data_IF_993871919184
#
_entry.id   IF_993871919184
#
_cell.length_a   1.000
_cell.length_b   1.000
_cell.length_c   1.000
_cell.angle_alpha   90.00
_cell.angle_beta   90.00
_cell.angle_gamma   90.00
#
_symmetry.space_group_name_H-M   'P 1'
#
loop_
_entity.id
_entity.type
_entity.pdbx_description
1 polymer ?
#
# COMPACT_ATOMS: atom_id res chain seq x y z
N UNK A 1 -53.01 -15.69 -63.93
CA UNK A 1 -53.58 -16.71 -62.92
C UNK A 1 -52.34 -17.59 -62.49
N UNK A 2 -52.66 -18.59 -61.49
CA UNK A 2 -51.67 -19.29 -60.87
C UNK A 2 -50.12 -19.89 -61.75
N UNK A 3 -49.18 -20.63 -61.05
CA UNK A 3 -49.00 -21.46 -59.32
C UNK A 3 -47.66 -21.36 -59.53
N UNK A 4 -47.32 -21.17 -58.29
CA UNK A 4 -46.78 -21.69 -57.56
C UNK A 4 -46.27 -23.00 -57.35
N UNK A 5 -44.67 -23.23 -57.02
CA UNK A 5 -43.86 -24.38 -56.31
C UNK A 5 -43.08 -24.08 -55.84
N UNK A 6 -42.07 -23.79 -55.10
CA UNK A 6 -42.24 -24.87 -53.70
C UNK A 6 -40.61 -24.65 -53.41
N UNK A 7 -40.38 -24.33 -52.58
CA UNK A 7 -38.93 -24.11 -51.61
C UNK A 7 -38.22 -25.31 -51.90
N UNK A 8 -36.63 -25.81 -51.82
CA UNK A 8 -35.75 -26.62 -51.38
C UNK A 8 -35.17 -25.19 -50.35
N UNK A 9 -34.90 -25.22 -49.36
CA UNK A 9 -33.92 -24.55 -48.13
C UNK A 9 -32.24 -25.65 -48.16
N UNK A 10 -31.31 -25.19 -48.82
CA UNK A 10 -30.22 -25.71 -48.69
C UNK A 10 -29.09 -24.55 -47.67
N UNK A 11 -29.30 -24.76 -46.82
CA UNK A 11 -28.27 -24.02 -45.33
C UNK A 11 -28.00 -24.93 -45.10
N UNK A 12 -26.04 -24.63 -45.61
CA UNK A 12 -24.97 -25.11 -44.59
C UNK A 12 -23.60 -24.33 -45.16
N UNK A 13 -22.64 -24.09 -44.79
CA UNK A 13 -21.84 -23.64 -44.87
C UNK A 13 -20.67 -23.27 -45.90
N UNK A 14 -20.56 -21.62 -46.22
CA UNK A 14 -18.96 -21.41 -46.46
C UNK A 14 -18.66 -19.93 -45.57
N UNK A 15 -17.93 -20.54 -44.31
CA UNK A 15 -16.74 -19.31 -44.24
C UNK A 15 -16.82 -17.79 -44.81
N UNK A 16 -17.18 -17.01 -43.75
CA UNK A 16 -16.84 -15.69 -43.15
C UNK A 16 -15.36 -15.93 -42.49
N UNK A 17 -14.46 -15.68 -42.91
CA UNK A 17 -12.85 -15.80 -42.41
C UNK A 17 -12.95 -13.60 -41.88
N UNK A 18 -13.61 -14.11 -41.09
CA UNK A 18 -13.41 -12.59 -40.15
C UNK A 18 -11.79 -13.12 -39.74
N UNK A 19 -10.67 -12.51 -40.17
CA UNK A 19 -9.51 -12.72 -39.55
C UNK A 19 -9.36 -11.66 -38.21
N UNK A 20 -10.05 -11.98 -37.08
CA UNK A 20 -9.73 -11.38 -36.48
C UNK A 20 -8.14 -11.11 -36.05
N UNK A 21 -7.40 -9.95 -35.50
CA UNK A 21 -6.45 -10.10 -35.31
C UNK A 21 -5.79 -10.60 -33.82
N UNK A 22 -4.93 -11.51 -34.14
CA UNK A 22 -4.62 -12.20 -32.72
C UNK A 22 -3.45 -11.39 -32.50
N UNK A 23 -4.13 -10.44 -31.71
CA UNK A 23 -2.96 -9.60 -30.97
C UNK A 23 -2.75 -10.39 -29.52
N UNK A 24 -1.65 -11.22 -30.33
CA UNK A 24 -0.72 -11.65 -29.13
C UNK A 24 0.21 -10.68 -29.44
N UNK A 25 0.45 -9.85 -28.12
CA UNK A 25 1.23 -9.05 -27.62
C UNK A 25 2.17 -10.41 -27.10
N UNK A 26 3.57 -10.07 -27.65
CA UNK A 26 4.44 -11.38 -26.80
C UNK A 26 4.65 -11.16 -25.49
N UNK A 27 4.03 -11.74 -24.53
CA UNK A 27 4.27 -11.99 -23.33
C UNK A 27 6.07 -11.75 -23.10
N UNK A 28 6.46 -10.63 -23.06
CA UNK A 28 8.17 -10.43 -22.76
C UNK A 28 8.80 -10.23 -20.55
N UNK A 29 8.30 -11.89 -20.55
CA UNK A 29 8.94 -11.19 -18.99
C UNK A 29 9.92 -12.43 -19.15
N UNK A 30 11.21 -11.87 -19.12
CA UNK A 30 12.57 -12.25 -19.15
C UNK A 30 12.91 -12.71 -17.65
N UNK A 31 12.43 -13.78 -17.38
CA UNK A 31 12.68 -14.48 -15.77
C UNK A 31 14.50 -14.33 -14.98
N UNK A 32 14.60 -13.45 -13.94
CA UNK A 32 15.90 -13.30 -13.65
C UNK A 32 16.71 -14.70 -12.90
N UNK A 33 16.82 -15.49 -13.74
CA UNK A 33 17.89 -16.26 -13.35
C UNK A 33 19.22 -16.47 -12.77
N UNK A 34 19.61 -15.09 -13.02
CA UNK A 34 21.29 -14.30 -12.92
C UNK A 34 21.38 -14.59 -11.05
N UNK A 35 22.65 -14.70 -11.01
CA UNK A 35 23.43 -15.24 -9.67
C UNK A 35 23.41 -13.17 -9.42
N UNK A 36 22.42 -12.55 -8.37
CA UNK A 36 22.32 -11.49 -8.26
C UNK A 36 23.32 -11.13 -7.06
N UNK A 37 23.49 -12.39 -6.31
CA UNK A 37 24.21 -12.17 -5.21
C UNK A 37 25.53 -13.67 -5.08
N UNK A 38 26.69 -13.38 -4.45
CA UNK A 38 27.11 -14.44 -3.93
C UNK A 38 26.49 -15.77 -3.62
N UNK A 39 25.38 -15.80 -3.22
CA UNK A 39 24.84 -16.63 -2.32
C UNK A 39 23.12 -17.43 -3.15
N UNK A 40 23.05 -17.26 -4.10
CA UNK A 40 21.92 -17.06 -4.70
C UNK A 40 21.64 -16.41 -6.17
N UNK A 41 20.75 -16.88 -6.80
CA UNK A 41 20.02 -15.58 -8.04
C UNK A 41 18.92 -15.23 -7.51
N UNK A 42 18.31 -14.11 -8.03
CA UNK A 42 16.99 -13.23 -7.60
C UNK A 42 16.06 -14.15 -6.89
N UNK A 43 15.72 -15.53 -7.21
CA UNK A 43 14.67 -16.09 -6.78
C UNK A 43 15.24 -16.68 -5.35
N UNK A 44 16.10 -16.77 -4.92
CA UNK A 44 16.81 -17.47 -3.45
C UNK A 44 16.66 -16.02 -2.27
N UNK A 45 16.07 -14.85 -2.75
CA UNK A 45 15.67 -13.72 -2.05
C UNK A 45 16.93 -13.77 -0.75
N UNK A 46 17.61 -13.25 -1.24
CA UNK A 46 18.99 -13.08 -0.74
C UNK A 46 19.33 -11.95 -0.33
N UNK A 47 18.90 -11.14 1.11
CA UNK A 47 19.31 -10.24 1.52
C UNK A 47 20.51 -9.62 2.48
N UNK A 48 21.35 -8.90 1.46
CA UNK A 48 22.67 -8.71 2.22
C UNK A 48 22.56 -7.31 3.12
N UNK A 49 22.08 -6.08 2.81
CA UNK A 49 22.62 -5.03 3.23
C UNK A 49 21.13 -4.17 3.44
N UNK A 50 20.51 -3.28 4.71
CA UNK A 50 19.89 -2.55 4.82
C UNK A 50 18.98 -1.46 3.51
N UNK A 51 20.45 -1.21 2.70
CA UNK A 51 20.45 -0.30 2.15
C UNK A 51 19.94 -1.15 0.02
N UNK A 52 19.48 -2.22 0.22
CA UNK A 52 19.07 -3.43 -0.42
C UNK A 52 17.81 -3.18 -1.15
N UNK A 53 17.04 -2.77 -0.14
CA UNK A 53 15.90 -2.38 0.09
C UNK A 53 15.57 -1.12 -0.69
N UNK A 54 14.56 -0.87 -1.69
CA UNK A 54 14.06 -0.13 -2.72
C UNK A 54 13.08 0.47 -1.75
N UNK A 55 12.85 1.66 -1.22
CA UNK A 55 11.66 2.09 -0.95
C UNK A 55 10.43 2.21 -1.86
N UNK A 56 9.51 1.91 -1.81
CA UNK A 56 7.96 2.62 -2.54
C UNK A 56 6.86 2.62 -2.10
N UNK A 57 5.97 3.42 -3.13
CA UNK A 57 4.58 3.54 -2.25
C UNK A 57 3.68 3.54 -3.32
N UNK A 58 2.39 2.84 -3.19
CA UNK A 58 1.39 2.72 -4.08
C UNK A 58 0.79 1.07 -3.59
N UNK A 59 0.22 0.45 -4.65
CA UNK A 59 -0.14 -0.49 -4.21
C UNK A 59 -0.99 -0.82 -5.44
N UNK A 60 -1.73 -1.98 -5.66
CA UNK A 60 -1.65 -3.52 -4.67
C UNK A 60 -0.26 -3.93 -4.68
N UNK A 61 -0.13 -4.40 -3.70
CA UNK A 61 1.17 -5.59 -3.86
C UNK A 61 0.79 -6.87 -2.63
N UNK A 62 1.15 -7.97 -3.29
CA UNK A 62 1.03 -8.70 -2.38
C UNK A 62 2.10 -9.56 -0.76
N UNK A 63 1.76 -9.24 0.11
CA UNK A 63 2.36 -9.27 1.20
C UNK A 63 2.87 -10.67 1.87
N UNK A 64 3.64 -11.74 0.91
CA UNK A 64 4.04 -13.46 1.26
C UNK A 64 4.32 -13.31 2.26
N UNK A 65 5.06 -12.55 3.40
CA UNK A 65 6.63 -12.66 4.13
C UNK A 65 5.46 -13.47 5.40
N UNK A 66 4.25 -13.61 5.57
CA UNK A 66 3.96 -14.57 6.87
C UNK A 66 3.27 -15.98 5.83
N UNK A 67 3.64 -16.21 4.64
CA UNK A 67 2.90 -17.79 4.06
C UNK A 67 3.72 -19.00 4.65
N UNK A 68 3.17 -20.19 4.75
CA UNK A 68 3.93 -21.06 5.05
C UNK A 68 3.07 -22.37 5.17
N UNK A 69 3.00 -22.37 6.75
CA UNK A 69 2.04 -24.24 6.91
C UNK A 69 0.53 -23.79 6.93
N UNK A 70 0.26 -24.74 6.38
CA UNK A 70 -1.37 -25.05 6.39
C UNK A 70 -1.93 -25.20 7.27
N UNK A 71 -1.52 -25.85 8.35
CA UNK A 71 -2.18 -26.40 9.92
C UNK A 71 -2.22 -25.55 10.39
N UNK A 72 -2.25 -24.22 10.38
CA UNK A 72 -2.54 -23.23 11.69
C UNK A 72 -1.33 -23.43 12.38
N UNK A 73 -0.35 -24.08 12.54
CA UNK A 73 0.71 -23.83 13.24
C UNK A 73 1.72 -22.29 13.21
N UNK A 74 1.63 -21.92 12.38
CA UNK A 74 2.03 -19.97 11.93
C UNK A 74 1.17 -19.30 13.45
N UNK A 75 1.97 -18.81 13.70
CA UNK A 75 1.39 -17.76 14.94
C UNK A 75 0.37 -16.75 14.32
N UNK A 76 0.62 -16.60 12.63
CA UNK A 76 -0.15 -15.51 12.40
C UNK A 76 -1.91 -15.85 13.10
N UNK A 77 -2.84 -15.07 12.49
CA UNK A 77 -4.17 -15.30 13.18
C UNK A 77 -5.06 -15.57 11.66
N UNK A 78 -4.57 -16.04 10.66
CA UNK A 78 -4.70 -16.53 9.51
C UNK A 78 -3.71 -17.13 9.08
N UNK A 79 -4.51 -18.47 8.63
CA UNK A 79 -3.53 -19.32 8.07
C UNK A 79 -3.13 -18.90 6.28
N UNK A 80 -2.19 -18.31 6.21
CA UNK A 80 -1.49 -18.31 4.98
C UNK A 80 -0.71 -19.64 4.01
N UNK A 81 -1.42 -20.51 3.53
CA UNK A 81 -0.11 -21.96 3.14
C UNK A 81 0.31 -21.76 1.85
N UNK A 82 1.44 -22.41 1.75
CA UNK A 82 2.61 -22.32 0.90
C UNK A 82 2.93 -23.26 0.44
N UNK A 83 2.13 -23.81 -1.00
CA UNK A 83 2.15 -25.30 -1.34
C UNK A 83 2.76 -25.70 -2.50
N UNK A 84 3.96 -26.46 -2.70
CA UNK A 84 5.20 -27.10 -3.90
C UNK A 84 4.01 -26.90 -5.27
N UNK A 85 4.65 -26.99 -5.86
CA UNK A 85 3.90 -27.03 -7.47
C UNK A 85 4.47 -28.49 -7.36
N UNK A 86 3.62 -29.49 -8.46
CA UNK A 86 4.32 -31.08 -8.62
C UNK A 86 5.23 -31.30 -9.45
N UNK A 87 6.26 -29.98 -9.95
CA UNK A 87 7.64 -30.35 -9.95
C UNK A 87 8.70 -29.58 -9.05
N UNK A 88 7.65 -29.33 -7.87
CA UNK A 88 8.79 -28.19 -6.89
C UNK A 88 9.41 -27.17 -7.37
N UNK A 89 9.35 -26.64 -8.57
CA UNK A 89 10.04 -25.94 -8.96
C UNK A 89 9.51 -24.32 -8.51
N UNK A 90 8.28 -23.94 -7.78
CA UNK A 90 7.68 -23.42 -7.90
C UNK A 90 6.51 -23.43 -6.23
N UNK A 91 5.96 -22.58 -5.35
CA UNK A 91 5.26 -22.70 -4.77
C UNK A 91 3.71 -21.75 -4.96
N UNK A 92 2.96 -22.08 -4.83
CA UNK A 92 1.50 -21.47 -4.71
C UNK A 92 1.37 -21.24 -3.14
N UNK A 93 1.31 -19.49 -2.84
CA UNK A 93 1.75 -19.21 -1.28
C UNK A 93 0.41 -18.00 -1.72
N UNK A 94 -0.49 -18.62 0.04
CA UNK A 94 -1.48 -17.42 0.14
C UNK A 94 -1.17 -16.26 0.21
N UNK A 95 -1.10 -15.23 0.61
CA UNK A 95 -0.37 -14.09 0.87
C UNK A 95 -1.55 -12.59 1.13
N UNK A 96 -1.35 -11.94 2.13
CA UNK A 96 -2.53 -10.80 2.50
C UNK A 96 -2.33 -9.47 1.29
N UNK A 97 -3.40 -9.29 0.89
CA UNK A 97 -3.27 -8.36 -0.29
C UNK A 97 -3.36 -6.76 0.37
N UNK A 98 -2.65 -6.09 0.09
CA UNK A 98 -1.84 -4.50 0.66
C UNK A 98 -2.21 -3.89 -0.68
N UNK A 99 -3.63 -2.88 0.05
CA UNK A 99 -4.26 -1.96 -1.15
C UNK A 99 -2.98 -0.86 -1.60
N UNK A 100 -2.59 0.07 -0.75
CA UNK A 100 -2.01 0.67 -1.03
C UNK A 100 -0.98 1.29 0.20
N UNK A 101 0.15 1.63 -0.03
CA UNK A 101 1.01 2.11 1.38
C UNK A 101 2.30 2.40 0.74
N UNK A 102 3.48 1.67 2.12
CA UNK A 102 5.11 2.07 1.87
C UNK A 102 5.45 0.39 1.80
N UNK A 103 6.10 0.29 0.71
CA UNK A 103 6.38 -1.28 0.56
C UNK A 103 8.15 -1.41 0.23
N UNK A 104 9.07 -2.21 0.17
CA UNK A 104 10.35 -2.63 0.15
C UNK A 104 10.50 -3.81 -0.97
N UNK A 105 10.93 -3.30 -1.82
CA UNK A 105 11.95 -4.37 -2.93
C UNK A 105 13.48 -4.56 -2.64
N UNK A 106 13.72 -5.63 -2.53
CA UNK A 106 15.25 -6.26 -2.18
C UNK A 106 15.83 -5.85 -3.57
N UNK A 107 16.86 -5.47 -4.05
CA UNK A 107 16.97 -5.36 -5.30
C UNK A 107 17.83 -6.50 -5.75
N UNK A 108 18.69 -7.30 -5.22
CA UNK A 108 19.16 -8.48 -5.40
C UNK A 108 17.71 -9.81 -5.61
N UNK A 109 16.49 -9.61 -5.40
CA UNK A 109 15.35 -10.38 -5.34
C UNK A 109 14.19 -9.75 -6.78
N UNK A 110 14.55 -9.31 -7.51
CA UNK A 110 13.45 -8.48 -8.75
C UNK A 110 13.61 -9.82 -10.01
N UNK A 111 12.75 -10.52 -10.18
CA UNK A 111 12.44 -11.65 -10.61
C UNK A 111 12.26 -11.28 -12.20
N UNK A 112 12.55 -10.25 -12.74
CA UNK A 112 11.97 -9.68 -14.19
C UNK A 112 13.72 -9.28 -14.59
N UNK A 113 14.01 -9.72 -15.59
CA UNK A 113 15.47 -9.38 -15.83
C UNK A 113 15.37 -8.05 -16.36
N UNK A 114 15.19 -7.35 -17.27
CA UNK A 114 14.26 -6.27 -17.56
C UNK A 114 14.82 -5.00 -17.13
N UNK A 115 14.04 -5.33 -15.90
CA UNK A 115 13.36 -4.25 -15.05
C UNK A 115 14.26 -4.56 -13.90
N UNK A 116 15.15 -5.61 -13.50
CA UNK A 116 16.49 -5.85 -12.42
C UNK A 116 17.79 -4.69 -13.15
N UNK A 117 17.55 -5.10 -14.65
CA UNK A 117 18.75 -4.57 -15.42
C UNK A 117 18.89 -2.87 -15.07
N UNK A 118 17.56 -2.36 -15.70
CA UNK A 118 17.10 -0.89 -15.73
C UNK A 118 17.52 -0.48 -14.13
N UNK A 119 16.78 -1.17 -12.84
CA UNK A 119 17.15 -0.89 -11.37
C UNK A 119 18.79 -0.90 -11.67
N UNK A 120 19.73 -1.99 -11.55
CA UNK A 120 21.27 -1.73 -10.78
C UNK A 120 21.72 -0.48 -12.06
N UNK A 121 21.09 0.03 -13.38
CA UNK A 121 21.66 0.67 -14.33
C UNK A 121 21.80 2.29 -13.11
N UNK A 122 20.24 2.57 -12.76
CA UNK A 122 20.22 3.71 -12.35
C UNK A 122 20.60 3.73 -10.71
N UNK A 123 19.97 2.52 -10.13
CA UNK A 123 20.38 2.57 -8.67
C UNK A 123 21.59 2.03 -7.86
N UNK A 124 22.50 1.70 -8.87
CA UNK A 124 23.37 0.86 -8.42
C UNK A 124 23.55 -0.53 -8.25
N UNK A 125 24.26 -1.49 -7.91
CA UNK A 125 23.97 -2.94 -7.84
C UNK A 125 23.64 -2.74 -6.42
N UNK A 126 23.74 -1.96 -4.99
CA UNK A 126 23.63 -1.86 -3.93
C UNK A 126 21.91 -1.16 -3.61
N UNK A 127 21.63 -0.27 -4.33
CA UNK A 127 20.44 0.19 -4.37
C UNK A 127 20.63 1.75 -3.75
N UNK A 128 21.63 1.70 -3.45
CA UNK A 128 22.06 3.17 -2.64
C UNK A 128 21.57 4.80 -3.41
N UNK A 129 22.00 5.02 -4.54
CA UNK A 129 21.52 5.99 -5.21
C UNK A 129 19.41 6.16 -5.33
N UNK A 130 18.81 4.73 -5.12
CA UNK A 130 17.64 5.46 -5.13
C UNK A 130 16.83 5.05 -3.69
N UNK A 131 17.61 5.58 -2.89
CA UNK A 131 16.97 5.61 -1.28
C UNK A 131 15.88 6.63 -0.93
N UNK A 132 15.45 7.36 -1.96
CA UNK A 132 13.98 8.22 -2.16
C UNK A 132 12.90 7.45 -2.35
N UNK A 133 11.46 7.35 -1.90
CA UNK A 133 10.62 6.67 -2.15
C UNK A 133 9.75 6.91 -3.52
N UNK A 134 9.50 5.76 -4.47
CA UNK A 134 9.55 5.69 -5.58
C UNK A 134 10.80 5.48 -6.79
N UNK A 135 11.96 6.33 -5.91
CA UNK A 135 12.91 6.56 -7.39
C UNK A 135 13.46 5.69 -7.84
N UNK A 136 13.04 4.05 -8.00
CA UNK A 136 13.94 3.31 -8.22
C UNK A 136 12.86 2.81 -9.52
N UNK A 137 13.49 2.05 -10.64
CA UNK A 137 12.36 2.13 -11.83
C UNK A 137 11.47 0.64 -11.45
N UNK A 138 12.14 -0.24 -10.87
CA UNK A 138 10.74 -1.07 -10.42
C UNK A 138 9.74 -1.21 -9.79
N UNK A 139 10.18 0.52 -8.64
CA UNK A 139 8.60 0.68 -7.97
C UNK A 139 7.60 1.26 -9.51
N UNK A 140 8.27 1.61 -10.31
CA UNK A 140 7.23 2.05 -11.13
C UNK A 140 7.06 1.24 -12.04
N UNK A 141 7.62 0.25 -12.21
CA UNK A 141 6.73 -1.33 -13.46
C UNK A 141 6.14 -1.98 -12.18
N UNK A 142 5.83 -1.91 -11.14
CA UNK A 142 4.78 -2.24 -9.74
C UNK A 142 3.90 -1.84 -9.67
N UNK A 143 3.82 -0.26 -9.58
CA UNK A 143 3.12 0.49 -9.19
C UNK A 143 2.19 0.82 -10.61
N UNK A 144 2.76 0.92 -11.96
CA UNK A 144 2.10 0.86 -13.47
C UNK A 144 1.01 -0.63 -13.66
N UNK A 145 1.46 -1.34 -13.12
CA UNK A 145 1.34 -3.14 -13.60
C UNK A 145 1.79 -3.01 -14.53
N UNK A 146 2.86 -3.23 -14.69
CA UNK A 146 3.86 -3.30 -15.85
C UNK A 146 5.16 -4.52 -15.79
N UNK A 147 5.17 -4.62 -14.46
CA UNK A 147 6.37 -5.34 -14.30
C UNK A 147 5.77 -6.81 -14.66
N UNK A 148 4.88 -7.39 -14.32
CA UNK A 148 5.08 -9.13 -15.53
C UNK A 148 3.50 -9.01 -15.70
N UNK A 149 3.37 -8.38 -16.86
CA UNK A 149 1.83 -8.48 -17.93
C UNK A 149 0.68 -9.75 -17.55
N UNK A 150 -0.40 -9.20 -17.24
CA UNK A 150 -1.17 -10.34 -17.28
C UNK A 150 -1.35 -10.58 -15.15
N UNK A 151 -1.00 -10.09 -14.32
CA UNK A 151 -0.53 -10.72 -13.09
C UNK A 151 -1.85 -9.34 -12.66
N UNK A 152 -2.24 -9.77 -11.63
CA UNK A 152 -3.04 -8.53 -10.83
C UNK A 152 -2.34 -7.63 -9.33
N UNK A 153 -1.11 -8.38 -9.13
CA UNK A 153 -0.28 -7.72 -8.43
C UNK A 153 1.25 -8.21 -8.13
N UNK A 154 2.15 -7.78 -7.06
CA UNK A 154 3.44 -8.30 -7.86
C UNK A 154 3.95 -8.45 -6.06
N UNK A 155 4.46 -9.49 -5.53
CA UNK A 155 4.94 -9.63 -4.19
C UNK A 155 5.70 -8.99 -3.03
N UNK A 156 5.67 -8.39 -2.15
CA UNK A 156 7.05 -7.25 -1.89
C UNK A 156 6.63 -7.53 -0.44
N UNK A 157 7.58 -6.85 0.42
CA UNK A 157 8.07 -6.39 2.09
C UNK A 157 6.99 -5.37 1.84
N UNK A 158 6.40 -5.34 3.14
CA UNK A 158 5.49 -4.64 3.60
C UNK A 158 5.20 -4.53 5.41
N UNK A 159 5.50 -3.45 6.15
CA UNK A 159 5.13 -3.22 7.61
C UNK A 159 3.87 -3.30 7.84
N UNK A 160 3.06 -3.26 6.95
CA UNK A 160 0.84 -3.02 6.89
C UNK A 160 0.77 -4.23 8.04
N UNK A 161 1.14 -5.23 8.63
CA UNK A 161 0.91 -6.63 9.04
C UNK A 161 1.30 -6.63 10.45
N UNK A 162 2.60 -5.57 10.59
CA UNK A 162 3.57 -6.32 11.45
C UNK A 162 2.98 -6.00 12.79
N UNK A 163 1.67 -5.04 13.75
CA UNK A 163 1.20 -4.96 14.64
C UNK A 163 0.35 -6.09 14.85
N UNK A 164 -0.33 -6.66 14.27
CA UNK A 164 -1.30 -8.00 13.94
C UNK A 164 -0.49 -9.28 14.08
N UNK A 165 0.17 -9.24 13.12
CA UNK A 165 1.68 -10.51 12.73
C UNK A 165 2.47 -10.84 13.22
N UNK A 166 3.29 -9.45 13.78
CA UNK A 166 4.68 -9.55 14.05
C UNK A 166 5.21 -9.66 13.55
N UNK A 167 6.66 -9.92 13.65
CA UNK A 167 7.79 -9.13 12.69
C UNK A 167 9.01 -10.38 13.76
N UNK A 168 9.98 -11.48 13.38
CA UNK A 168 11.14 -12.35 13.73
C UNK A 168 11.78 -12.96 12.98
N UNK A 169 12.67 -13.62 13.43
CA UNK A 169 13.93 -14.27 12.83
C UNK A 169 14.04 -15.98 13.20
N UNK A 170 13.67 -17.06 13.15
CA UNK A 170 14.08 -18.08 12.89
C UNK A 170 14.89 -18.35 11.91
N UNK A 171 16.36 -19.04 12.76
CA UNK A 171 17.27 -19.27 11.68
C UNK A 171 17.06 -21.02 11.05
N UNK A 172 17.05 -20.97 9.76
CA UNK A 172 16.96 -22.46 9.53
C UNK A 172 18.94 -22.75 8.76
N UNK A 173 19.39 -23.16 8.94
CA UNK A 173 20.85 -23.41 8.56
C UNK A 173 20.51 -24.86 7.21
N UNK A 174 19.84 -25.61 8.01
CA UNK A 174 19.71 -26.72 7.17
C UNK A 174 19.51 -26.24 5.67
N UNK A 175 20.32 -26.66 4.84
CA UNK A 175 19.66 -26.85 3.03
C UNK A 175 18.13 -27.57 2.88
N UNK A 176 17.15 -26.79 2.97
CA UNK A 176 15.84 -27.26 2.44
C UNK A 176 14.97 -25.82 1.14
N UNK A 177 14.03 -27.10 0.70
CA UNK A 177 13.11 -26.14 -0.12
C UNK A 177 12.63 -25.06 0.67
N UNK A 178 12.58 -23.34 0.53
CA UNK A 178 11.90 -22.71 0.79
C UNK A 178 11.44 -21.39 -0.68
N UNK A 179 10.34 -21.07 -0.16
CA UNK A 179 9.86 -20.08 -1.86
C UNK A 179 9.79 -18.78 -1.01
N UNK A 180 11.20 -18.53 -2.72
CA UNK A 180 11.55 -16.64 -3.11
C UNK A 180 10.81 -15.87 -3.29
N UNK A 181 10.00 -15.70 -2.29
CA UNK A 181 8.25 -14.66 -3.09
C UNK A 181 8.60 -13.32 -3.68
N UNK A 182 9.67 -12.32 -2.94
CA UNK A 182 10.00 -11.42 -3.48
C UNK A 182 9.79 -11.00 -4.63
N UNK A 183 9.01 -10.15 -5.43
CA UNK A 183 8.55 -9.70 -6.64
C UNK A 183 7.74 -11.01 -7.71
N UNK A 184 7.28 -12.07 -6.89
CA UNK A 184 6.81 -12.93 -7.47
C UNK A 184 5.52 -12.76 -8.05
N UNK A 185 5.03 -12.55 -9.31
CA UNK A 185 3.30 -12.64 -9.87
C UNK A 185 2.06 -13.41 -9.03
N UNK A 186 1.15 -12.18 -9.09
CA UNK A 186 0.00 -12.54 -7.68
C UNK A 186 -1.18 -12.44 -8.56
N UNK A 187 -2.14 -13.23 -8.09
CA UNK A 187 -3.88 -13.16 -8.87
C UNK A 187 -4.85 -12.88 -7.40
N UNK A 188 -6.01 -12.51 -7.32
CA UNK A 188 -6.73 -12.30 -6.57
C UNK A 188 -7.39 -13.58 -6.65
N UNK A 189 -7.29 -13.98 -5.09
CA UNK A 189 -8.56 -15.22 -5.13
C UNK A 189 -9.89 -14.72 -4.89
N UNK A 190 -10.83 -15.56 -4.71
CA UNK A 190 -12.19 -15.33 -4.43
C UNK A 190 -12.14 -14.72 -2.85
N UNK A 191 -11.04 -14.55 -2.24
CA UNK A 191 -11.55 -14.17 -0.56
C UNK A 191 -10.99 -13.20 -0.32
N UNK A 192 -11.67 -12.18 0.52
CA UNK A 192 -11.53 -10.94 0.39
C UNK A 192 -10.23 -10.00 1.00
N UNK A 193 -9.09 -9.65 0.40
CA UNK A 193 -7.84 -9.57 0.85
C UNK A 193 -7.16 -10.77 1.11
N UNK A 194 -7.19 -11.45 0.54
CA UNK A 194 -6.51 -12.62 0.22
C UNK A 194 -6.02 -13.20 -1.38
N UNK A 195 -4.78 -13.36 -1.69
CA UNK A 195 -4.11 -13.30 -3.15
C UNK A 195 -3.26 -14.80 -3.63
N UNK A 196 -3.03 -15.02 -4.20
CA UNK A 196 -2.65 -16.54 -4.59
C UNK A 196 -1.34 -15.54 -5.19
N UNK A 197 0.12 -16.41 -4.97
CA UNK A 197 1.22 -15.46 -5.37
C UNK A 197 2.08 -17.04 -5.89
N UNK A 198 2.85 -16.96 -7.39
CA UNK A 198 3.65 -18.51 -7.43
C UNK A 198 5.15 -17.69 -7.60
N UNK A 199 5.54 -18.17 -6.42
CA UNK A 199 6.90 -18.07 -6.03
C UNK A 199 7.57 -19.12 -6.62
N UNK A 200 8.73 -18.48 -6.91
CA UNK A 200 9.88 -19.68 -7.32
C UNK A 200 10.65 -20.35 -6.11
N UNK A 201 11.16 -21.57 -6.04
CA UNK A 201 11.53 -22.10 -4.82
C UNK A 201 12.70 -22.12 -4.80
N UNK A 202 13.84 -22.04 -3.78
CA UNK A 202 15.49 -22.15 -3.64
C UNK A 202 15.52 -22.71 -2.84
N UNK A 203 16.64 -24.34 -2.76
CA UNK A 203 17.22 -24.83 -2.13
C UNK A 203 18.84 -24.56 -1.13
N UNK A 204 18.43 -23.97 -0.20
CA UNK A 204 19.19 -23.23 0.77
C UNK A 204 19.05 -23.22 2.26
N UNK A 205 19.73 -22.53 2.31
CA UNK A 205 20.02 -21.87 4.08
C UNK A 205 18.89 -20.79 4.12
N UNK A 206 18.01 -20.33 5.22
CA UNK A 206 17.08 -19.30 5.01
C UNK A 206 16.67 -18.74 6.12
N UNK A 207 16.43 -17.76 6.77
CA UNK A 207 15.46 -17.33 7.85
C UNK A 207 13.97 -16.99 7.35
N UNK A 208 13.35 -17.59 8.35
CA UNK A 208 11.92 -17.57 8.54
C UNK A 208 11.30 -16.29 9.08
N UNK A 209 10.40 -15.33 8.87
CA UNK A 209 10.22 -14.30 9.39
C UNK A 209 9.28 -13.99 10.51
N UNK A 210 9.69 -14.97 11.59
CA UNK A 210 8.75 -15.19 12.72
C UNK A 210 9.49 -15.94 14.14
N UNK A 211 8.98 -15.80 15.24
CA UNK A 211 10.34 -16.46 15.96
C UNK A 211 9.87 -17.73 16.55
N UNK A 212 10.65 -18.52 17.11
CA UNK A 212 10.54 -19.84 17.23
C UNK A 212 9.67 -20.82 16.41
N UNK A 213 9.81 -20.94 15.35
CA UNK A 213 8.85 -21.62 14.04
C UNK A 213 9.94 -22.90 14.04
N UNK A 214 9.17 -23.62 12.87
CA UNK A 214 10.03 -25.14 12.79
C UNK A 214 10.37 -25.11 11.08
N UNK A 215 11.70 -24.94 10.92
CA UNK A 215 12.32 -25.08 9.68
C UNK A 215 11.55 -26.18 8.77
N UNK A 216 11.34 -27.16 9.44
CA UNK A 216 10.75 -28.37 8.38
C UNK A 216 9.17 -28.73 8.19
N UNK A 217 8.23 -28.06 7.39
CA UNK A 217 7.19 -28.70 7.38
C UNK A 217 6.71 -29.32 6.61
N UNK A 218 5.44 -30.02 7.36
CA UNK A 218 5.32 -31.34 6.74
C UNK A 218 4.10 -31.15 5.69
N UNK A 219 4.17 -32.61 4.55
CA UNK A 219 4.12 -32.56 3.36
C UNK A 219 4.33 -31.51 2.62
N UNK A 220 3.88 -31.06 1.44
CA UNK A 220 4.21 -29.89 0.11
C UNK A 220 4.29 -28.31 0.82
N UNK A 221 4.50 -28.49 1.99
CA UNK A 221 4.64 -27.20 2.25
C UNK A 221 5.74 -26.55 2.45
N UNK A 222 5.90 -25.35 2.22
CA UNK A 222 7.20 -24.87 2.37
C UNK A 222 6.77 -23.49 2.90
N UNK A 223 8.34 -22.80 3.44
CA UNK A 223 8.07 -21.39 3.86
C UNK A 223 8.18 -20.72 2.92
N UNK A 224 7.71 -19.25 2.77
CA UNK A 224 8.09 -17.74 2.19
C UNK A 224 9.26 -17.76 2.94
N UNK A 225 10.48 -17.10 2.10
CA UNK A 225 11.06 -16.87 3.54
C UNK A 225 12.73 -16.30 2.17
N UNK A 226 13.25 -16.10 3.55
CA UNK A 226 14.91 -14.95 2.77
C UNK A 226 15.97 -15.24 3.29
N UNK A 227 17.15 -15.43 2.48
CA UNK A 227 18.48 -15.67 3.37
C UNK A 227 19.58 -14.28 3.24
N UNK A 228 19.59 -14.04 4.20
CA UNK A 228 20.40 -13.23 5.35
C UNK A 228 22.16 -14.03 6.15
N UNK A 229 23.02 -13.92 5.06
CA UNK A 229 24.01 -14.70 5.41
C UNK A 229 24.95 -13.94 6.41
N UNK A 230 24.14 -12.42 6.75
CA UNK A 230 25.23 -11.80 7.65
C UNK A 230 24.59 -11.72 8.93
N UNK A 231 23.58 -12.58 9.28
CA UNK A 231 23.18 -13.31 10.49
C UNK A 231 23.32 -11.59 11.41
N UNK A 232 22.38 -10.52 11.11
CA UNK A 232 21.10 -9.76 12.16
C UNK A 232 20.10 -9.17 11.69
N UNK A 233 19.38 -10.17 11.80
CA UNK A 233 17.99 -9.71 11.10
C UNK A 233 17.27 -10.08 9.71
N UNK A 234 16.40 -10.48 9.90
CA UNK A 234 15.46 -10.38 8.60
C UNK A 234 14.54 -9.48 8.56
N UNK A 235 14.33 -8.06 9.21
CA UNK A 235 13.80 -7.05 9.19
C UNK A 235 14.79 -6.16 8.42
N UNK A 236 13.71 -5.56 6.75
CA UNK A 236 14.26 -4.61 6.51
C UNK A 236 14.55 -3.77 7.20
N UNK A 237 15.43 -3.09 7.42
CA UNK A 237 16.55 -1.78 8.34
C UNK A 237 16.02 -0.76 6.97
N UNK A 238 15.50 -0.21 6.77
CA UNK A 238 15.04 1.01 5.66
C UNK A 238 16.22 1.84 6.09
N UNK A 239 16.83 2.60 4.68
CA UNK A 239 17.81 3.43 4.95
C UNK A 239 17.48 4.97 6.31
N UNK A 240 18.78 4.98 6.43
CA UNK A 240 18.81 6.16 7.78
C UNK A 240 18.28 7.26 7.38
N UNK A 241 17.08 7.51 7.34
CA UNK A 241 16.40 9.02 7.05
C UNK A 241 14.80 9.30 7.51
N UNK A 242 14.44 9.66 8.62
CA UNK A 242 12.43 9.64 8.75
C UNK A 242 12.49 8.23 9.26
N UNK A 243 11.26 8.24 9.57
CA UNK A 243 10.58 7.19 10.26
C UNK A 243 9.53 6.55 9.28
N UNK A 244 9.26 5.13 9.40
CA UNK A 244 8.74 4.27 8.39
C UNK A 244 7.55 4.54 8.62
N UNK A 245 6.52 4.84 7.79
CA UNK A 245 5.28 5.07 7.42
C UNK A 245 4.42 3.43 7.97
N UNK A 246 4.01 2.97 8.62
CA UNK A 246 2.70 1.88 8.76
C UNK A 246 3.25 0.87 9.62
N UNK A 247 4.85 1.28 9.72
CA UNK A 247 5.73 0.17 10.90
C UNK A 247 5.40 0.61 12.53
N UNK A 248 5.66 -0.75 13.43
CA UNK A 248 5.70 -0.05 14.66
C UNK A 248 6.12 0.59 15.25
N UNK A 249 6.45 1.77 16.05
CA UNK A 249 7.35 2.18 16.61
C UNK A 249 8.69 1.46 17.35
N UNK A 250 8.77 0.74 17.82
CA UNK A 250 9.95 -0.39 17.80
C UNK A 250 10.89 -0.53 16.68
N UNK A 251 10.52 -0.40 15.26
CA UNK A 251 11.28 -0.59 14.32
C UNK A 251 11.77 0.63 13.21
N UNK A 252 11.52 1.71 14.13
CA UNK A 252 11.82 2.82 13.72
C UNK A 252 10.22 3.55 12.68
N UNK A 253 9.15 2.92 13.19
CA UNK A 253 7.59 3.18 12.61
C UNK A 253 7.11 4.94 12.91
N UNK A 254 6.88 5.57 12.06
CA UNK A 254 6.16 6.79 12.43
C UNK A 254 5.28 7.31 13.17
N UNK A 255 5.21 7.91 14.28
CA UNK A 255 4.32 7.85 14.99
C UNK A 255 3.27 8.71 14.86
N UNK A 256 1.80 8.69 15.24
CA UNK A 256 1.38 9.24 15.27
C UNK A 256 1.07 10.61 15.84
N UNK A 257 0.80 11.57 15.14
CA UNK A 257 0.94 13.25 16.02
C UNK A 257 -0.40 12.80 16.86
N UNK A 258 0.31 13.56 18.05
CA UNK A 258 -0.75 13.97 19.57
C UNK A 258 -1.47 15.51 19.12
N UNK A 259 -2.93 15.52 19.21
CA UNK A 259 -3.22 16.69 19.14
C UNK A 259 -3.02 18.26 19.83
N UNK A 260 -2.05 17.97 21.11
CA UNK A 260 -0.98 18.73 21.48
C UNK A 260 0.48 18.50 21.34
N UNK A 261 1.13 18.26 20.33
CA UNK A 261 2.41 17.76 19.73
C UNK A 261 2.42 17.94 17.90
N UNK A 262 1.20 18.69 17.57
CA UNK A 262 1.44 19.16 16.05
C UNK A 262 2.29 19.99 15.48
N UNK A 263 3.38 20.09 15.10
CA UNK A 263 4.38 20.85 14.57
C UNK A 263 3.58 21.86 13.72
N UNK A 264 4.66 23.04 13.66
CA UNK A 264 4.79 23.97 12.84
C UNK A 264 4.72 23.01 11.23
N UNK A 265 4.25 23.37 10.55
CA UNK A 265 4.69 23.23 9.23
C UNK A 265 6.07 23.83 8.46
N UNK A 266 7.17 22.57 8.04
CA UNK A 266 8.28 23.08 8.04
C UNK A 266 7.95 24.33 6.32
N UNK A 267 8.80 25.27 6.49
CA UNK A 267 8.91 26.02 5.54
C UNK A 267 8.82 25.80 3.91
N UNK A 268 9.73 24.94 3.95
CA UNK A 268 9.20 24.78 2.48
C UNK A 268 8.32 23.56 1.81
N UNK A 269 7.32 23.09 2.98
CA UNK A 269 6.10 22.71 2.63
C UNK A 269 4.91 24.19 2.44
N UNK A 270 4.13 23.49 1.07
CA UNK A 270 3.06 24.31 0.82
C UNK A 270 1.97 23.83 1.51
N UNK A 271 1.05 24.26 2.46
CA UNK A 271 0.26 23.41 2.94
C UNK A 271 -1.51 23.88 2.12
N UNK A 272 -1.24 24.99 1.42
CA UNK A 272 -2.76 25.26 0.12
C UNK A 272 -2.48 24.57 -0.73
N UNK A 273 -1.18 23.53 -1.13
CA UNK A 273 -1.02 22.30 -1.99
C UNK A 273 -1.39 21.19 -1.10
N UNK A 274 -0.88 20.75 -0.20
CA UNK A 274 -1.06 19.91 0.81
C UNK A 274 -2.94 19.83 0.90
N UNK A 275 -3.41 20.84 1.12
CA UNK A 275 -4.82 20.63 1.67
C UNK A 275 -5.89 20.51 -0.09
N UNK A 276 -5.04 21.11 -1.02
CA UNK A 276 -5.64 20.94 -2.68
C UNK A 276 -5.68 19.50 -2.73
N UNK A 277 -4.60 18.72 -2.86
CA UNK A 277 -4.51 17.54 -3.29
C UNK A 277 -5.12 16.37 -2.21
N UNK A 278 -5.20 17.02 -1.25
CA UNK A 278 -6.87 16.12 -0.46
C UNK A 278 -8.20 16.47 -1.32
N UNK A 279 -8.85 17.98 -1.36
CA UNK A 279 -9.70 18.28 -2.19
C UNK A 279 -9.88 17.46 -3.53
N UNK A 280 -8.65 17.81 -3.85
CA UNK A 280 -8.62 17.04 -5.50
C UNK A 280 -8.74 15.47 -5.97
N UNK A 281 -8.55 14.87 -4.49
CA UNK A 281 -7.94 13.42 -4.89
C UNK A 281 -9.56 12.80 -4.64
N UNK A 282 -10.99 12.86 -5.43
CA UNK A 282 -12.23 12.85 -5.03
C UNK A 282 -12.56 11.30 -5.58
N UNK A 283 -13.56 10.65 -4.65
CA UNK A 283 -13.99 9.37 -5.15
C UNK A 283 -15.19 9.92 -6.36
N UNK A 284 -16.06 9.33 -7.21
CA UNK A 284 -16.75 9.63 -7.83
C UNK A 284 -18.39 9.77 -6.91
N UNK A 285 -18.06 9.47 -5.64
CA UNK A 285 -19.21 9.92 -4.65
C UNK A 285 -19.39 11.27 -4.32
N UNK A 286 -18.26 11.78 -4.86
CA UNK A 286 -17.05 13.16 -4.27
C UNK A 286 -16.43 13.38 -2.58
N UNK A 287 -16.31 11.95 -2.03
CA UNK A 287 -15.67 11.95 -0.97
C UNK A 287 -14.33 11.86 -1.18
N UNK A 288 -13.70 12.62 -0.40
CA UNK A 288 -12.15 13.18 -0.39
C UNK A 288 -11.12 11.68 0.16
N UNK A 289 -10.66 10.86 -0.80
CA UNK A 289 -9.89 9.48 -0.61
C UNK A 289 -8.88 9.66 0.63
N UNK A 290 -8.42 10.88 0.61
CA UNK A 290 -7.30 11.48 0.99
C UNK A 290 -7.36 11.26 2.98
N UNK A 291 -8.13 11.77 3.28
CA UNK A 291 -8.90 12.01 4.56
C UNK A 291 -9.78 10.53 5.24
N UNK A 292 -10.22 9.80 4.23
CA UNK A 292 -10.58 8.51 4.22
C UNK A 292 -9.43 7.43 4.99
N UNK A 293 -8.59 7.50 3.85
CA UNK A 293 -7.49 6.53 3.35
C UNK A 293 -6.70 7.10 4.94
N UNK A 294 -6.41 8.24 5.04
CA UNK A 294 -5.90 8.80 6.46
C UNK A 294 -6.25 8.20 7.89
N UNK A 295 -7.29 8.23 8.06
CA UNK A 295 -8.02 7.83 9.23
C UNK A 295 -8.10 6.56 9.53
N UNK A 296 -7.77 5.59 8.55
CA UNK A 296 -8.12 4.06 8.33
C UNK A 296 -6.58 3.48 8.06
N UNK A 297 -5.77 3.46 6.87
CA UNK A 297 -4.63 2.94 7.01
C UNK A 297 -4.02 2.68 8.21
N UNK A 298 -3.35 3.87 8.87
CA UNK A 298 -2.36 4.02 9.94
C UNK A 298 -3.17 3.57 11.33
N UNK A 299 -3.55 2.98 11.37
CA UNK A 299 -4.23 2.30 12.32
C UNK A 299 -4.81 1.12 12.11
N UNK A 300 -5.21 0.89 10.67
CA UNK A 300 -5.60 -0.33 10.19
C UNK A 300 -4.36 -1.96 10.85
N UNK A 301 -5.17 -3.53 10.95
CA UNK A 301 -4.50 -3.84 10.75
C UNK A 301 -4.33 -4.97 9.88
N UNK A 302 -3.61 -6.31 9.93
CA UNK A 302 -3.70 -7.33 9.15
C UNK A 302 -5.48 -7.61 8.12
N UNK A 303 -6.25 -7.55 9.50
CA UNK A 303 -7.56 -8.39 8.91
C UNK A 303 -8.79 -7.56 8.56
N UNK A 304 -8.22 -6.18 8.25
CA UNK A 304 -9.26 -5.06 8.08
C UNK A 304 -9.14 -4.34 6.81
N UNK A 305 -8.19 -4.85 5.82
CA UNK A 305 -7.55 -4.39 4.42
C UNK A 305 -9.06 -4.44 3.84
N UNK A 306 -9.58 -4.99 4.08
CA UNK A 306 -11.56 -4.59 3.41
C UNK A 306 -11.82 -3.19 3.74
N UNK A 307 -11.36 -2.65 4.86
CA UNK A 307 -11.63 -1.16 5.13
C UNK A 307 -10.69 -0.29 4.64
N UNK A 308 -9.52 -0.84 4.49
CA UNK A 308 -8.65 0.31 4.13
C UNK A 308 -8.60 0.37 2.60
N UNK A 309 -8.80 -1.12 1.82
CA UNK A 309 -9.51 -0.89 0.72
C UNK A 309 -11.02 0.12 0.32
N UNK A 310 -11.46 -0.07 0.81
CA UNK A 310 -13.04 0.91 0.85
C UNK A 310 -12.05 2.48 1.04
N UNK A 311 -11.68 2.21 2.32
CA UNK A 311 -10.84 4.07 2.77
C UNK A 311 -10.00 4.43 1.56
N UNK A 312 -9.38 3.68 1.04
CA UNK A 312 -8.09 4.48 -0.08
C UNK A 312 -8.37 3.74 -1.60
N UNK A 313 -9.51 3.33 -1.76
CA UNK A 313 -10.05 3.38 -2.92
C UNK A 313 -9.97 3.82 -4.14
N UNK A 314 -9.25 4.03 -5.28
CA UNK A 314 -8.76 5.08 -5.99
C UNK A 314 -7.94 6.14 -5.84
N UNK A 315 -7.39 5.94 -4.70
CA UNK A 315 -5.94 6.95 -4.27
C UNK A 315 -4.68 7.21 -5.04
N UNK A 316 -4.90 5.40 -5.89
CA UNK A 316 -3.45 5.05 -6.72
C UNK A 316 -4.11 6.31 -8.07
N UNK A 317 -4.77 6.43 -8.32
CA UNK A 317 -5.09 7.46 -9.40
C UNK A 317 -4.74 8.92 -9.33
N UNK A 318 -4.44 9.30 -7.95
CA UNK A 318 -4.18 10.55 -7.02
C UNK A 318 -2.98 10.57 -6.97
N UNK A 319 -2.07 11.57 -7.31
CA UNK A 319 -0.65 12.22 -7.37
C UNK A 319 -0.04 12.95 -5.72
N UNK A 320 -0.31 12.15 -4.98
CA UNK A 320 0.16 13.31 -3.07
C UNK A 320 1.41 13.29 -3.03
N UNK A 321 1.94 14.24 -3.83
CA UNK A 321 3.28 14.48 -3.82
C UNK A 321 3.36 15.67 -3.04
N UNK A 322 2.69 17.02 -2.53
CA UNK A 322 3.03 17.30 -1.26
C UNK A 322 2.80 16.86 -0.02
N UNK A 323 1.56 16.18 0.14
CA UNK A 323 0.98 15.60 1.22
C UNK A 323 2.65 14.57 1.39
N UNK A 324 2.81 13.46 0.30
CA UNK A 324 4.17 12.56 0.74
C UNK A 324 5.61 12.94 1.44
N UNK A 325 5.38 14.39 1.09
CA UNK A 325 6.85 15.57 1.03
C UNK A 325 6.81 15.96 2.35
N UNK A 326 5.64 16.25 3.04
CA UNK A 326 5.44 16.74 4.11
C UNK A 326 5.59 15.94 5.35
N UNK A 327 5.06 14.63 5.39
CA UNK A 327 5.07 13.27 6.10
C UNK A 327 6.39 12.48 6.39
N UNK A 328 7.35 12.66 4.87
CA UNK A 328 8.89 12.47 4.86
C UNK A 328 9.36 13.36 5.31
N UNK A 329 9.07 14.58 5.45
CA UNK A 329 9.81 15.51 6.26
C UNK A 329 9.40 15.81 7.86
N UNK A 330 8.47 15.89 8.22
CA UNK A 330 8.29 15.70 9.82
C UNK A 330 8.65 14.50 10.12
N UNK A 331 8.52 13.71 9.73
CA UNK A 331 8.56 12.02 10.02
C UNK A 331 7.37 11.38 11.15
N UNK A 332 6.34 11.82 10.03
CA UNK A 332 4.70 11.04 10.80
C UNK A 332 4.01 10.55 9.55
N UNK A 333 2.93 9.88 9.89
CA UNK A 333 2.37 9.27 8.98
C UNK A 333 0.59 9.70 9.37
N UNK A 334 -0.11 9.75 8.30
CA UNK A 334 -1.36 10.25 8.19
C UNK A 334 -1.21 11.50 9.50
N UNK A 335 -0.47 12.38 8.55
CA UNK A 335 -0.63 12.91 9.68
C UNK A 335 -0.74 14.94 9.16
N UNK A 336 -0.30 14.50 8.06
CA UNK A 336 -0.19 15.74 6.56
C UNK A 336 -1.99 16.88 6.99
N UNK A 337 -2.66 16.40 7.09
CA UNK A 337 -3.95 17.51 7.34
C UNK A 337 -4.04 17.81 8.44
N UNK A 338 -3.69 17.18 9.67
CA UNK A 338 -4.08 17.72 11.01
C UNK A 338 -2.55 19.26 11.29
N UNK A 339 -1.45 18.85 10.59
CA UNK A 339 -0.22 19.85 10.15
C UNK A 339 -1.14 21.18 9.79
N UNK A 340 -1.40 20.86 8.55
CA UNK A 340 -1.89 21.51 7.53
C UNK A 340 -2.49 22.49 7.82
N UNK A 341 -3.65 21.73 8.65
CA UNK A 341 -5.26 22.31 8.85
C UNK A 341 -6.08 22.54 8.00
N UNK A 342 -6.13 21.48 7.29
CA UNK A 342 -7.54 21.15 6.11
C UNK A 342 -8.63 20.37 6.76
N UNK A 343 -9.31 20.95 6.14
CA UNK A 343 -10.78 20.97 6.35
C UNK A 343 -11.42 19.55 5.75
N UNK A 344 -12.16 18.54 5.63
CA UNK A 344 -12.85 17.88 4.98
C UNK A 344 -13.80 17.88 4.93
N UNK A 345 -14.42 17.95 3.49
CA UNK A 345 -16.73 17.95 3.78
C UNK A 345 -17.51 17.35 3.87
N UNK A 346 -18.46 17.55 4.07
CA UNK A 346 -19.36 16.93 5.01
C UNK A 346 -19.65 15.44 4.56
N UNK A 347 -19.77 15.28 3.56
CA UNK A 347 -19.51 13.57 2.79
C UNK A 347 -18.65 12.63 4.09
N UNK A 348 -17.02 13.67 3.23
CA UNK A 348 -15.84 12.97 3.72
C UNK A 348 -15.74 12.53 5.45
N UNK A 349 -16.37 13.42 6.03
CA UNK A 349 -16.84 13.19 7.68
C UNK A 349 -17.21 12.45 8.47
N UNK A 350 -18.58 11.96 7.42
CA UNK A 350 -19.66 11.59 7.30
C UNK A 350 -18.89 9.89 7.03
N UNK A 351 -18.21 10.00 6.13
CA UNK A 351 -17.61 9.06 5.87
C UNK A 351 -16.37 8.15 7.03
N UNK A 352 -15.39 9.39 7.15
CA UNK A 352 -14.62 9.04 8.59
C UNK A 352 -15.15 8.76 9.45
N UNK A 353 -16.84 9.05 9.87
CA UNK A 353 -17.03 8.64 10.50
C UNK A 353 -17.57 7.47 10.94
N UNK A 354 -17.77 7.30 9.90
CA UNK A 354 -18.19 5.36 9.68
C UNK A 354 -17.30 4.39 9.51
N UNK A 355 -16.29 4.90 8.82
CA UNK A 355 -14.75 4.52 9.09
C UNK A 355 -14.07 3.76 10.54
N UNK A 356 -14.18 5.05 11.28
CA UNK A 356 -13.76 5.05 12.61
C UNK A 356 -15.03 3.77 13.55
N UNK A 357 -16.22 3.68 13.15
CA UNK A 357 -17.02 2.85 14.05
C UNK A 357 -17.35 1.64 13.59
N UNK A 358 -16.26 1.37 12.33
CA UNK A 358 -16.19 -0.10 11.52
C UNK A 358 -14.82 -0.51 12.34
N UNK A 359 -13.94 0.37 12.26
CA UNK A 359 -12.73 -0.12 13.35
C UNK A 359 -12.74 -1.08 14.54
N UNK A 360 -13.86 0.20 15.47
CA UNK A 360 -13.98 0.06 16.96
C UNK A 360 -14.41 -1.51 16.96
N UNK A 361 -15.66 -1.45 15.88
CA UNK A 361 -16.77 -3.15 15.63
C UNK A 361 -15.52 -3.78 15.52
N UNK A 362 -14.49 -4.09 15.26
CA UNK A 362 -13.38 -4.80 15.02
C UNK A 362 -12.32 -5.16 15.72
N UNK A 363 -12.63 -4.16 16.80
CA UNK A 363 -11.49 -4.50 18.49
C UNK A 363 -10.60 -3.51 17.69
N UNK A 364 -10.59 -2.69 16.60
CA UNK A 364 -9.34 -1.67 16.51
C UNK A 364 -9.57 -0.11 16.87
N UNK A 365 -8.62 0.58 17.37
CA UNK A 365 -8.12 1.49 18.03
C UNK A 365 -7.93 2.60 16.87
N UNK A 366 -9.17 3.62 16.39
CA UNK A 366 -9.20 4.45 15.07
C UNK A 366 -8.32 5.43 15.71
N UNK A 367 -7.41 6.47 14.92
CA UNK A 367 -6.83 7.54 14.86
C UNK A 367 -7.65 8.25 16.04
N UNK A 368 -8.91 8.69 15.62
CA UNK A 368 -9.69 9.42 16.42
C UNK A 368 -9.40 9.33 18.03
N UNK A 369 -9.66 7.95 18.81
CA UNK A 369 -9.48 7.25 19.64
C UNK A 369 -7.87 7.47 20.74
N UNK A 370 -7.16 7.65 19.56
CA UNK A 370 -5.63 7.69 19.89
C UNK A 370 -5.34 9.38 19.90
N UNK A 371 -5.43 9.87 19.24
CA UNK A 371 -4.96 11.51 19.07
C UNK A 371 -6.53 12.52 18.87
N UNK A 372 -7.57 12.36 18.93
CA UNK A 372 -8.95 13.11 18.45
C UNK A 372 -8.73 13.60 16.98
N UNK A 373 -7.96 12.97 16.58
CA UNK A 373 -7.95 13.64 15.02
C UNK A 373 -8.89 12.96 14.17
N UNK A 374 -8.69 13.36 13.08
CA UNK A 374 -10.04 12.11 11.56
C UNK A 374 -11.46 11.98 12.57
N UNK A 375 -11.56 12.54 13.66
CA UNK A 375 -12.79 11.83 14.06
C UNK A 375 -13.77 11.73 13.02
N UNK A 376 -14.07 12.58 12.15
CA UNK A 376 -15.80 12.05 11.48
C UNK A 376 -16.73 13.24 12.34
N UNK A 377 -17.69 13.21 11.18
CA UNK A 377 -19.30 14.06 11.88
C UNK A 377 -20.21 13.31 11.25
N UNK A 378 -21.18 12.69 12.36
CA UNK A 378 -22.46 12.11 12.06
C UNK A 378 -23.40 13.03 11.65
N UNK A 379 -23.80 13.33 10.33
CA UNK A 379 -24.65 13.59 9.71
C UNK A 379 -26.03 13.69 9.72
N UNK A 380 -26.20 12.84 10.37
CA UNK A 380 -27.65 11.98 10.96
C UNK A 380 -27.92 12.75 11.99
N UNK A 381 -27.21 12.67 12.97
CA UNK A 381 -27.48 13.80 14.34
C UNK A 381 -27.72 15.26 14.11
N UNK A 382 -28.61 15.89 13.92
CA UNK A 382 -28.69 17.04 13.84
C UNK A 382 -28.23 18.47 15.13
N UNK A 383 -27.26 17.83 15.55
CA UNK A 383 -26.85 18.58 16.65
C UNK A 383 -24.79 18.73 16.61
N UNK A 384 -25.19 20.03 16.10
CA UNK A 384 -23.36 20.70 15.59
C UNK A 384 -23.17 20.63 17.02
N UNK A 385 -21.82 20.14 17.11
CA UNK A 385 -20.44 19.94 17.68
C UNK A 385 -19.32 20.26 17.08
N UNK A 386 -18.86 21.27 16.68
CA UNK A 386 -17.65 21.58 16.20
C UNK A 386 -16.80 21.17 17.25
N UNK A 387 -16.15 20.48 16.55
CA UNK A 387 -14.54 19.94 16.79
C UNK A 387 -13.71 20.43 15.47
N UNK A 388 -14.01 21.54 15.43
CA UNK A 388 -12.47 22.09 14.33
C UNK A 388 -12.00 23.10 15.63
N UNK A 389 -10.62 22.90 15.98
CA UNK A 389 -9.69 23.25 16.52
C UNK A 389 -8.53 23.41 15.74
N UNK A 390 -8.04 24.61 14.83
CA UNK A 390 -6.85 24.87 14.58
C UNK A 390 -5.82 25.42 15.77
N UNK A 391 -4.52 24.72 15.39
CA UNK A 391 -3.69 25.40 16.62
C UNK A 391 -3.53 27.21 16.55
N UNK A 392 -3.29 27.40 17.82
CA UNK A 392 -3.53 28.68 17.76
C UNK A 392 -1.83 29.56 17.62
N UNK A 393 -1.27 29.54 17.07
CA UNK A 393 -0.48 30.22 15.94
C UNK A 393 -0.16 31.25 14.92
N UNK A 394 -1.35 31.51 14.21
CA UNK A 394 -1.52 32.83 13.14
C UNK A 394 -1.71 33.96 13.45
N UNK A 395 -0.82 34.60 13.94
CA UNK A 395 -0.40 35.85 14.05
C UNK A 395 -0.86 36.93 12.78
N UNK A 396 -2.01 37.44 13.13
CA UNK A 396 -2.42 38.74 12.28
C UNK A 396 -2.20 40.04 12.87
N UNK A 397 -1.02 40.59 12.11
CA UNK A 397 -1.08 42.04 13.18
C UNK A 397 -1.34 42.91 12.78
N UNK A 398 -1.86 43.62 12.60
CA UNK A 398 -2.17 45.74 12.76
C UNK A 398 -3.21 45.97 12.08
N UNK A 399 -3.85 47.08 11.74
CA UNK A 399 -4.30 48.22 13.34
C UNK A 399 -6.02 48.34 12.97
N UNK A 400 -6.35 48.25 13.79
CA UNK A 400 -8.00 48.82 14.38
C UNK A 400 -7.25 50.66 14.27
N UNK A 401 -8.01 51.72 14.01
CA UNK A 401 -7.58 53.27 14.55
C UNK A 401 -8.57 53.67 13.60
N UNK A 402 -9.43 54.50 14.13
CA UNK A 402 -10.10 55.52 14.32
C UNK A 402 -11.58 55.96 12.85
N UNK A 403 -12.52 55.86 13.43
CA UNK A 403 -13.52 57.02 12.68
C UNK A 403 -14.39 56.88 13.79
N UNK A 404 -14.88 57.67 15.04
CA UNK A 404 -16.08 58.14 14.93
C UNK A 404 -16.40 59.61 14.55
N UNK A 405 -17.80 59.71 14.02
CA UNK A 405 -18.18 60.84 14.25
C UNK A 405 -19.19 61.00 12.43
N UNK A 406 -20.59 61.26 12.84
CA UNK A 406 -21.29 61.38 11.69
C UNK A 406 -23.01 61.27 11.58
N UNK A 407 -23.69 62.06 12.62
CA UNK A 407 -24.51 62.39 12.46
C UNK A 407 -26.04 62.55 10.52
N UNK A 408 -27.00 61.90 11.43
CA UNK A 408 -28.31 62.76 11.26
C UNK A 408 -28.59 62.69 10.00
N UNK A 409 -30.42 62.52 9.43
CA UNK A 409 -30.49 62.86 8.33
C UNK A 409 -31.38 61.50 7.16
N UNK A 410 -32.28 60.48 7.39
CA UNK A 410 -33.29 61.27 6.53
C UNK A 410 -34.33 60.25 7.11
N UNK A 411 -35.54 60.77 7.41
CA UNK A 411 -36.74 60.24 7.56
C UNK A 411 -37.10 60.28 6.62
N UNK A 412 -38.22 59.53 6.37
CA UNK A 412 -39.28 59.16 5.53
C UNK A 412 -39.77 60.22 4.06
N UNK A 413 -39.73 59.58 3.12
CA UNK A 413 -41.27 60.09 2.14
C UNK A 413 -41.43 58.68 1.16
N UNK A 414 -42.53 58.18 0.94
CA UNK A 414 -43.85 58.48 0.92
C UNK A 414 -44.71 57.43 0.19
N UNK A 415 -45.72 57.25 1.39
CA UNK A 415 -46.81 56.29 0.89
C UNK A 415 -47.78 57.89 -0.18
N UNK A 416 -48.01 57.13 -0.90
CA UNK A 416 -49.25 57.39 -1.72
C UNK A 416 -49.17 56.65 -3.19
#
# INVERSE_FOLDING_TARGET
MKRLSVYIVSILLSSVFVAMPAFSQSFNFPFNDTMTTPFGPAFADVILEPVNFLPCEGGPIALCYYSGPADGSNPVELSLPCELTLDGTAANCECFEVPYGKYFVDINAILNLDIYNDTIEQCGKSGILCQSSNSAPVCTAINNGTFIPGTDMISAFSFACVNSEGIGSTNCEDKTLYAGCMTAPCTRTSEEGIVNCLCPTFDGPFQIGLNDQTCNLSGDNVWSAAYNPNVTGTSPTPPVGGCIPDAPPSLGGCPLLTKNNIPDPPSNIDCGKVCQEYEDCKGSDGIEIGFTCDATLCTSACNDQDLVDLACTGLQACAPTEIIKLEEEVGCSCCASQICGCDANSKTEQAVFDLNQRQRNRGITPQCDINDTLCGENTNNGSSSSCALAPAGAQKSFPLYLLVIGLIALRRFRRK
#
